data_IF_776673009320
#
_entry.id   IF_776673009320
#
_cell.length_a   1.000
_cell.length_b   1.000
_cell.length_c   1.000
_cell.angle_alpha   90.00
_cell.angle_beta   90.00
_cell.angle_gamma   90.00
#
_symmetry.space_group_name_H-M   'P 1'
#
loop_
_entity.id
_entity.type
_entity.pdbx_description
1 polymer ?
#
# COMPACT_ATOMS: atom_id res chain seq x y z
N UNK A 1 16.00 -17.03 -13.76
CA UNK A 1 15.14 -16.23 -14.20
C UNK A 1 15.65 -14.45 -13.70
N UNK A 2 15.85 -13.76 -14.60
CA UNK A 2 16.32 -12.59 -13.78
C UNK A 2 14.93 -11.99 -13.30
N UNK A 3 15.28 -11.78 -11.79
CA UNK A 3 14.59 -10.54 -10.54
C UNK A 3 14.34 -9.42 -11.29
N UNK A 4 12.50 -8.71 -11.67
CA UNK A 4 13.22 -7.05 -11.41
C UNK A 4 14.05 -6.30 -10.65
N UNK A 5 14.33 -5.31 -10.99
CA UNK A 5 15.32 -4.31 -9.63
C UNK A 5 13.62 -3.97 -8.52
N UNK A 6 14.50 -3.60 -7.48
CA UNK A 6 13.49 -3.64 -6.13
C UNK A 6 13.79 -1.90 -6.57
N UNK A 7 12.63 -1.33 -6.97
CA UNK A 7 13.02 0.04 -6.08
C UNK A 7 12.23 0.35 -4.59
N UNK A 8 13.21 0.36 -3.69
CA UNK A 8 12.59 0.96 -2.24
C UNK A 8 12.91 2.37 -1.99
N UNK A 9 11.62 2.61 -2.14
CA UNK A 9 11.86 3.95 -1.73
C UNK A 9 11.30 3.95 0.14
N UNK A 10 12.40 4.55 0.91
CA UNK A 10 11.84 4.73 2.47
C UNK A 10 11.41 6.03 2.10
N UNK A 11 10.14 6.05 2.36
CA UNK A 11 8.91 7.38 2.45
C UNK A 11 9.53 7.89 4.06
N UNK A 12 10.13 8.31 4.51
CA UNK A 12 10.31 8.99 6.03
C UNK A 12 9.35 10.37 6.30
N UNK A 13 8.44 10.01 6.63
CA UNK A 13 7.32 11.06 6.79
C UNK A 13 6.83 11.48 8.39
N UNK A 14 7.50 12.81 9.03
CA UNK A 14 6.45 13.19 10.19
C UNK A 14 5.71 13.91 9.34
N UNK A 15 4.02 12.57 9.50
CA UNK A 15 2.49 13.19 8.75
C UNK A 15 1.58 13.75 10.15
N UNK A 16 1.12 14.33 9.56
CA UNK A 16 -0.21 15.18 10.22
C UNK A 16 -0.83 13.71 11.32
N UNK A 17 -0.33 12.21 11.18
CA UNK A 17 -1.35 11.26 11.83
C UNK A 17 -0.26 10.82 12.73
N UNK A 18 0.88 11.59 13.11
CA UNK A 18 1.98 11.07 13.96
C UNK A 18 1.29 11.00 14.82
N UNK A 19 1.42 10.33 15.82
CA UNK A 19 0.39 9.97 17.68
C UNK A 19 -0.81 9.58 17.71
N UNK A 20 -1.43 9.65 16.65
CA UNK A 20 -3.07 9.05 16.24
C UNK A 20 -2.80 7.25 16.57
N UNK A 21 -3.77 7.14 17.30
CA UNK A 21 -3.47 5.50 17.51
C UNK A 21 -3.65 4.68 16.01
N UNK A 22 -3.82 4.98 14.99
CA UNK A 22 -4.03 4.84 13.44
C UNK A 22 -3.41 5.51 12.41
N UNK A 23 -2.75 6.33 12.90
CA UNK A 23 -1.75 7.19 12.35
C UNK A 23 -0.66 6.24 11.17
N UNK A 24 0.10 5.21 11.59
CA UNK A 24 1.21 4.86 11.10
C UNK A 24 0.23 3.66 9.92
N UNK A 25 -0.75 2.69 10.42
CA UNK A 25 -1.42 1.69 9.69
C UNK A 25 -2.14 2.66 8.20
N UNK A 26 -2.97 3.60 8.93
CA UNK A 26 -3.48 4.70 7.63
C UNK A 26 -2.52 5.20 6.60
N UNK A 27 -1.17 5.30 6.80
CA UNK A 27 -0.39 5.99 6.14
C UNK A 27 0.01 5.08 5.36
N UNK A 28 0.04 3.71 6.16
CA UNK A 28 1.08 2.54 5.33
C UNK A 28 0.04 2.00 4.24
N UNK A 29 -0.93 2.04 4.61
CA UNK A 29 -2.40 1.72 3.27
C UNK A 29 -2.58 2.56 2.45
N UNK A 30 -2.27 4.22 2.75
CA UNK A 30 -2.23 5.45 1.38
C UNK A 30 -1.34 4.91 0.65
N UNK A 31 -0.23 4.48 1.48
CA UNK A 31 0.99 3.93 0.11
C UNK A 31 1.22 2.63 -0.80
N UNK A 32 0.19 1.28 0.08
CA UNK A 32 -0.50 0.87 -0.60
C UNK A 32 -1.01 0.93 -1.57
N UNK A 33 -2.11 1.38 -1.55
CA UNK A 33 -2.91 2.04 -2.34
C UNK A 33 -2.43 3.33 -3.47
N UNK A 34 -1.67 3.95 -3.22
CA UNK A 34 -1.07 4.59 -4.11
C UNK A 34 -0.08 3.13 -4.99
N UNK A 35 0.68 2.54 -4.57
CA UNK A 35 1.01 1.36 -5.58
C UNK A 35 0.42 0.45 -6.35
N UNK A 36 -0.99 0.40 -6.17
CA UNK A 36 -2.27 0.03 -6.39
C UNK A 36 -2.45 0.52 -7.72
N UNK A 37 -3.11 1.73 -7.57
CA UNK A 37 -3.36 2.92 -8.35
C UNK A 37 -2.10 3.23 -9.68
N UNK A 38 -1.43 3.67 -9.16
CA UNK A 38 -0.23 3.23 -9.99
C UNK A 38 -0.06 2.40 -11.13
N UNK A 39 -0.49 0.40 -10.66
CA UNK A 39 -0.07 -0.17 -11.72
C UNK A 39 -1.61 -0.26 -12.23
N UNK A 40 -2.02 0.31 -12.26
CA UNK A 40 -3.57 -0.07 -12.80
C UNK A 40 -3.33 1.15 -13.81
N UNK A 41 -3.18 2.56 -13.75
CA UNK A 41 -2.18 3.48 -14.37
C UNK A 41 -1.90 2.77 -15.66
N UNK A 42 -0.10 2.51 -14.79
CA UNK A 42 0.03 2.03 -16.10
C UNK A 42 -0.40 0.65 -17.37
N UNK A 43 -1.05 0.12 -16.28
CA UNK A 43 -1.57 -1.24 -17.25
C UNK A 43 -2.79 -0.36 -18.63
N UNK A 44 -3.23 1.02 -18.17
CA UNK A 44 -4.10 1.80 -18.97
C UNK A 44 -5.25 1.04 -19.38
N UNK A 45 -6.02 0.09 -18.23
CA UNK A 45 -7.27 -0.71 -17.85
C UNK A 45 -7.85 0.41 -17.01
N UNK A 46 -9.37 0.55 -17.57
CA UNK A 46 -10.53 0.71 -16.84
C UNK A 46 -11.30 0.24 -15.66
N UNK A 47 -11.88 0.83 -14.45
CA UNK A 47 -12.41 0.60 -13.21
C UNK A 47 -12.95 -0.89 -13.24
N UNK A 48 -13.63 -1.09 -14.41
CA UNK A 48 -14.31 -2.27 -14.56
C UNK A 48 -13.42 -3.70 -14.65
N UNK A 49 -12.43 -3.24 -15.42
CA UNK A 49 -11.35 -4.12 -15.61
C UNK A 49 -10.12 -4.34 -14.71
N UNK A 50 -9.91 -3.37 -14.13
CA UNK A 50 -9.34 -3.48 -11.89
C UNK A 50 -9.96 -4.10 -11.64
N UNK A 51 -11.40 -3.54 -11.47
CA UNK A 51 -12.30 -4.55 -10.00
C UNK A 51 -12.29 -5.90 -10.86
N UNK A 52 -12.45 -6.63 -12.02
CA UNK A 52 -12.08 -8.18 -12.24
C UNK A 52 -11.02 -8.47 -12.08
N UNK A 53 -9.99 -8.24 -12.29
CA UNK A 53 -8.42 -8.35 -11.98
C UNK A 53 -8.18 -8.52 -10.73
N UNK A 54 -8.32 -7.47 -9.72
CA UNK A 54 -8.27 -7.44 -8.27
C UNK A 54 -9.38 -8.40 -7.28
N UNK A 55 -10.47 -8.64 -8.04
CA UNK A 55 -11.58 -9.53 -7.49
C UNK A 55 -12.34 -8.12 -6.04
N UNK A 56 -12.15 -7.27 -6.96
CA UNK A 56 -13.41 -6.16 -6.17
C UNK A 56 -14.12 -5.53 -6.62
N UNK A 57 -14.63 -4.95 -6.08
CA UNK A 57 -16.50 -4.52 -6.88
C UNK A 57 -15.73 -3.11 -7.16
N UNK A 58 -16.45 -2.41 -8.53
CA UNK A 58 -16.00 -1.07 -8.56
C UNK A 58 -15.88 -0.11 -8.39
N UNK A 59 -16.95 0.31 -7.35
CA UNK A 59 -16.51 1.04 -6.33
C UNK A 59 -15.92 0.99 -5.21
N UNK A 60 -15.12 -0.39 -5.00
CA UNK A 60 -13.80 -0.22 -4.57
C UNK A 60 -12.40 0.12 -5.37
N UNK A 61 -12.86 -0.18 -6.54
CA UNK A 61 -11.85 0.49 -7.13
C UNK A 61 -11.40 2.24 -7.30
N UNK A 62 -13.04 2.30 -7.10
CA UNK A 62 -12.80 4.11 -6.91
C UNK A 62 -12.14 4.48 -5.63
N UNK A 63 -12.78 3.53 -4.38
CA UNK A 63 -12.21 4.33 -3.11
C UNK A 63 -10.99 4.15 -3.65
N UNK A 64 -10.56 2.77 -3.63
CA UNK A 64 -9.06 2.84 -3.88
C UNK A 64 -8.29 4.51 -4.72
N UNK A 65 -8.40 4.70 -6.12
CA UNK A 65 -8.24 5.58 -6.25
C UNK A 65 -8.32 7.36 -5.64
N UNK A 66 -8.91 7.15 -4.87
CA UNK A 66 -9.88 8.39 -3.83
C UNK A 66 -8.57 8.55 -2.69
N UNK A 67 -8.37 7.20 -2.28
CA UNK A 67 -7.58 7.08 -0.76
C UNK A 67 -8.72 6.63 0.16
N UNK A 68 -9.85 6.27 -0.05
CA UNK A 68 -10.86 6.10 0.86
C UNK A 68 -10.76 4.75 1.39
N UNK A 69 -10.10 4.17 2.25
CA UNK A 69 -9.27 2.88 2.81
C UNK A 69 -10.16 2.44 3.98
N UNK A 70 -11.22 2.63 4.27
CA UNK A 70 -12.10 2.07 5.80
C UNK A 70 -12.07 0.82 5.68
N UNK A 71 -12.65 0.18 4.44
CA UNK A 71 -13.16 -0.99 3.76
C UNK A 71 -12.04 -2.09 3.49
N UNK A 72 -10.49 -1.36 3.23
CA UNK A 72 -9.39 -2.64 3.08
C UNK A 72 -8.63 -3.08 4.47
N UNK A 73 -8.48 -4.18 4.28
CA UNK A 73 -7.45 -4.83 5.62
C UNK A 73 -5.98 -4.79 4.43
N UNK A 74 -5.02 -5.31 5.19
CA UNK A 74 -3.53 -4.92 4.86
C UNK A 74 -3.77 -6.30 4.00
N UNK A 75 -4.37 -7.05 4.37
CA UNK A 75 -4.37 -8.51 3.58
C UNK A 75 -5.32 -8.46 2.11
N UNK A 76 -6.21 -7.29 1.77
CA UNK A 76 -6.83 -7.30 0.86
C UNK A 76 -5.92 -6.55 -0.05
N UNK A 77 -5.01 -5.26 0.74
CA UNK A 77 -4.23 -4.57 -0.56
C UNK A 77 -2.74 -5.59 -0.72
N UNK A 78 -2.49 -6.66 0.23
CA UNK A 78 -1.25 -7.68 -0.57
C UNK A 78 -2.03 -8.29 -1.86
N UNK A 79 -3.19 -8.77 -1.77
CA UNK A 79 -3.94 -9.61 -2.80
C UNK A 79 -4.13 -8.59 -4.04
N UNK A 80 -4.36 -7.30 -3.80
CA UNK A 80 -4.64 -6.78 -5.12
C UNK A 80 -3.17 -5.95 -5.84
N UNK A 81 -2.23 -6.02 -4.91
CA UNK A 81 -0.61 -6.08 -5.39
C UNK A 81 -0.20 -7.20 -5.85
N UNK A 82 -0.58 -8.42 -5.23
CA UNK A 82 -0.45 -9.98 -5.90
C UNK A 82 -0.86 -9.97 -7.14
N UNK A 83 -2.01 -9.13 -7.85
CA UNK A 83 -3.17 -9.57 -8.83
C UNK A 83 -2.45 -9.00 -9.99
N UNK A 84 -1.77 -7.77 -9.66
CA UNK A 84 -0.83 -6.91 -10.13
C UNK A 84 0.95 -7.32 -10.76
N UNK A 85 1.06 -8.66 -10.31
CA UNK A 85 2.22 -9.45 -10.33
C UNK A 85 3.21 -8.26 -9.49
N UNK A 86 2.77 -7.84 -8.57
CA UNK A 86 3.63 -7.14 -7.62
C UNK A 86 4.26 -8.03 -6.34
N UNK A 87 5.41 -8.48 -5.60
CA UNK A 87 5.89 -9.17 -4.76
C UNK A 87 5.79 -8.22 -3.31
N UNK A 88 4.93 -8.95 -2.16
CA UNK A 88 5.01 -8.11 -1.26
C UNK A 88 6.48 -8.54 -0.57
N UNK A 89 7.41 -8.35 0.32
CA UNK A 89 8.45 -8.59 1.73
C UNK A 89 7.82 -7.87 2.58
N UNK A 90 8.00 -8.46 3.40
CA UNK A 90 7.80 -8.29 5.23
C UNK A 90 8.89 -8.30 5.62
N UNK A 91 9.42 -7.03 6.70
CA UNK A 91 10.49 -7.14 7.41
C UNK A 91 10.13 -6.82 8.27
N UNK A 92 10.17 -7.73 10.08
CA UNK A 92 10.30 -7.19 11.13
C UNK A 92 11.28 -7.11 12.07
N UNK A 93 11.61 -6.12 12.47
CA UNK A 93 12.76 -5.54 13.40
C UNK A 93 12.40 -4.64 14.39
N UNK A 94 13.53 -4.93 15.14
CA UNK A 94 13.13 -4.13 16.49
C UNK A 94 13.71 -2.54 16.74
N UNK A 95 12.31 -2.64 17.20
CA UNK A 95 12.13 -0.50 17.16
C UNK A 95 13.33 -0.23 17.69
N UNK A 96 14.35 0.87 17.06
CA UNK A 96 15.61 1.63 17.88
C UNK A 96 15.01 2.68 18.46
N UNK A 97 16.10 2.61 19.97
CA UNK A 97 15.83 3.95 20.63
C UNK A 97 16.07 5.34 20.02
N UNK A 98 16.63 5.07 18.97
CA UNK A 98 17.07 6.53 18.32
C UNK A 98 15.73 6.91 17.43
N UNK A 99 14.68 6.12 16.88
CA UNK A 99 13.51 6.09 16.75
C UNK A 99 12.72 7.28 17.13
N UNK A 100 12.37 8.79 16.94
CA UNK A 100 11.22 9.38 17.06
C UNK A 100 10.29 9.04 17.25
N UNK A 101 9.68 8.10 16.31
CA UNK A 101 8.58 7.81 16.18
C UNK A 101 8.27 5.98 17.44
N UNK A 102 6.98 5.79 17.84
CA UNK A 102 6.65 4.53 18.20
C UNK A 102 7.07 3.36 17.40
N UNK A 103 7.03 2.33 17.82
CA UNK A 103 7.16 0.77 16.74
C UNK A 103 5.38 1.02 16.25
N UNK A 104 5.67 0.54 14.89
CA UNK A 104 4.46 0.81 14.04
C UNK A 104 4.53 -0.15 12.66
N UNK A 105 3.50 0.52 11.99
CA UNK A 105 4.09 -0.22 10.20
C UNK A 105 4.40 0.97 10.02
N UNK A 106 5.63 0.63 8.71
CA UNK A 106 5.92 1.15 7.84
C UNK A 106 6.02 0.71 6.45
N UNK A 107 5.69 1.38 5.72
CA UNK A 107 5.85 0.70 4.51
C UNK A 107 6.74 1.33 3.32
N UNK A 108 7.82 0.66 2.88
CA UNK A 108 8.95 0.92 2.01
C UNK A 108 8.32 1.07 0.35
N UNK A 109 9.05 1.72 -0.57
CA UNK A 109 7.97 1.28 -1.86
C UNK A 109 9.33 1.52 -2.65
#
# INVERSE_FOLDING_TARGET
MKRTKHKTLIIETTHPFEGLPDGDERLAKVKLAAQINDRIKERGIKQKEAAGLLGITQPEVSSLGKGRLSGFTFDRLYRCLNSLDMDIEISVRKHTARAKTSAGVHVYV
#
